data_IF_059427261429
#
_entry.id   IF_059427261429
#
_cell.length_a   1.000
_cell.length_b   1.000
_cell.length_c   1.000
_cell.angle_alpha   90.00
_cell.angle_beta   90.00
_cell.angle_gamma   90.00
#
_symmetry.space_group_name_H-M   'P 1'
#
loop_
_entity.id
_entity.type
_entity.pdbx_description
1 polymer ?
#
# COMPACT_ATOMS: atom_id res chain seq x y z
N UNK A 1 -7.49 -15.52 44.93
CA UNK A 1 -7.39 -14.65 43.17
C UNK A 1 -7.03 -13.04 44.01
N UNK A 2 -5.66 -12.86 43.57
CA UNK A 2 -4.87 -11.92 44.22
C UNK A 2 -5.46 -10.31 44.11
N UNK A 3 -6.26 -9.61 44.97
CA UNK A 3 -6.82 -8.25 44.52
C UNK A 3 -5.50 -7.15 43.76
N UNK A 4 -4.19 -7.42 43.98
CA UNK A 4 -3.18 -6.40 43.34
C UNK A 4 -3.38 -6.82 41.86
N UNK A 5 -3.37 -8.40 41.53
CA UNK A 5 -3.62 -8.92 40.16
C UNK A 5 -4.81 -7.89 39.11
N UNK A 6 -6.05 -8.31 40.23
CA UNK A 6 -7.11 -7.65 39.72
C UNK A 6 -7.17 -5.69 39.31
N UNK A 7 -6.26 -5.32 40.16
CA UNK A 7 -6.24 -3.71 39.89
C UNK A 7 -5.15 -3.63 38.65
N UNK A 8 -4.11 -4.61 38.82
CA UNK A 8 -3.25 -4.20 37.58
C UNK A 8 -4.05 -4.92 35.97
N UNK A 9 -4.99 -5.54 35.67
CA UNK A 9 -5.73 -5.57 35.06
C UNK A 9 -6.57 -4.46 34.65
N UNK A 10 -7.00 -4.32 35.69
CA UNK A 10 -7.93 -2.58 35.77
C UNK A 10 -7.62 -1.37 34.69
N UNK A 11 -6.18 -1.34 35.63
CA UNK A 11 -5.14 -0.41 35.23
C UNK A 11 -4.64 -0.60 33.70
N UNK A 12 -4.32 -2.36 33.41
CA UNK A 12 -4.06 -1.60 32.07
C UNK A 12 -5.98 -1.49 30.45
N UNK A 13 -6.64 -2.07 31.20
CA UNK A 13 -7.93 -1.84 30.21
C UNK A 13 -8.36 -0.44 30.30
N UNK A 14 -8.37 0.40 31.45
CA UNK A 14 -8.20 1.83 31.22
C UNK A 14 -7.12 2.52 30.46
N UNK A 15 -5.88 2.36 30.72
CA UNK A 15 -4.97 2.57 29.73
C UNK A 15 -5.13 2.28 28.50
N UNK A 16 -5.67 0.77 28.23
CA UNK A 16 -5.96 0.70 27.00
C UNK A 16 -7.25 1.33 25.84
N UNK A 17 -8.39 1.64 27.09
CA UNK A 17 -8.99 2.59 26.33
C UNK A 17 -8.50 4.15 26.42
N UNK A 18 -7.83 4.20 26.64
CA UNK A 18 -7.95 5.65 26.83
C UNK A 18 -6.68 5.68 25.73
N UNK A 19 -5.79 4.92 25.13
CA UNK A 19 -5.07 4.92 24.24
C UNK A 19 -5.72 4.99 23.15
N UNK A 20 -7.07 4.05 23.07
CA UNK A 20 -7.78 3.86 22.07
C UNK A 20 -9.24 5.45 21.49
N UNK A 21 -9.22 5.88 22.88
CA UNK A 21 -9.84 7.49 22.54
C UNK A 21 -8.95 8.22 22.39
N UNK A 22 -8.10 7.80 22.10
CA UNK A 22 -7.24 9.39 21.67
C UNK A 22 -6.78 9.08 20.37
N UNK A 23 -6.29 7.86 20.03
CA UNK A 23 -6.29 7.36 18.58
C UNK A 23 -7.50 7.17 17.60
N UNK A 24 -8.59 7.22 18.11
CA UNK A 24 -10.08 7.24 18.12
C UNK A 24 -10.17 8.92 17.43
N UNK A 25 -9.72 9.83 18.09
CA UNK A 25 -10.30 11.41 18.10
C UNK A 25 -9.11 11.77 17.46
N UNK A 26 -7.97 11.52 16.77
CA UNK A 26 -6.84 11.56 16.23
C UNK A 26 -7.24 11.19 14.38
N UNK A 27 -7.71 9.88 14.49
CA UNK A 27 -8.45 9.10 13.22
C UNK A 27 -9.46 10.04 12.57
N UNK A 28 -10.69 10.82 14.04
CA UNK A 28 -11.83 11.22 13.31
C UNK A 28 -11.27 12.61 12.85
N UNK A 29 -10.21 13.48 12.81
CA UNK A 29 -10.23 14.64 12.42
C UNK A 29 -9.12 14.32 11.81
N UNK A 30 -8.60 13.28 10.90
CA UNK A 30 -8.11 12.88 9.83
C UNK A 30 -9.13 12.65 8.84
N UNK A 31 -10.02 11.37 9.51
CA UNK A 31 -11.03 11.11 7.83
C UNK A 31 -12.04 12.47 8.18
N UNK A 32 -12.56 13.42 8.92
CA UNK A 32 -12.89 14.62 8.74
C UNK A 32 -12.66 15.45 7.42
N UNK A 33 -10.96 15.38 7.54
CA UNK A 33 -10.76 16.02 6.53
C UNK A 33 -10.94 15.69 5.57
N UNK A 34 -10.68 14.02 4.98
CA UNK A 34 -10.51 13.25 4.38
C UNK A 34 -12.35 13.20 3.60
N UNK A 35 -13.22 13.42 4.63
CA UNK A 35 -14.64 12.76 4.16
C UNK A 35 -14.50 14.89 3.42
N UNK A 36 -14.09 15.64 3.95
CA UNK A 36 -14.17 17.38 3.38
C UNK A 36 -13.51 17.45 2.36
N UNK A 37 -12.50 16.91 1.82
CA UNK A 37 -11.87 16.94 0.57
C UNK A 37 -12.98 15.87 -0.53
N UNK A 38 -13.33 14.90 -0.14
CA UNK A 38 -14.20 13.72 -1.23
C UNK A 38 -15.61 14.33 -1.25
N UNK A 39 -16.32 15.50 -0.13
CA UNK A 39 -17.54 16.00 -0.31
C UNK A 39 -17.04 17.51 -1.53
N UNK A 40 -16.06 18.04 -1.31
CA UNK A 40 -16.05 19.11 -2.23
C UNK A 40 -15.78 18.60 -3.42
N UNK A 41 -14.88 17.35 -4.12
CA UNK A 41 -14.85 16.80 -4.83
C UNK A 41 -16.12 16.72 -5.52
N UNK A 42 -17.11 15.79 -5.15
CA UNK A 42 -18.17 14.85 -5.49
C UNK A 42 -19.15 16.24 -5.68
N UNK A 43 -19.10 17.60 -5.05
CA UNK A 43 -19.91 18.58 -5.00
C UNK A 43 -19.60 19.80 -6.37
N UNK A 44 -18.32 19.11 -6.52
CA UNK A 44 -17.95 19.98 -8.17
C UNK A 44 -18.78 18.82 -9.56
N UNK A 45 -18.52 17.76 -8.99
CA UNK A 45 -19.04 16.66 -10.41
C UNK A 45 -20.27 16.78 -10.33
N UNK A 46 -21.11 17.03 -9.62
CA UNK A 46 -22.50 17.23 -9.67
C UNK A 46 -23.39 18.48 -10.23
N UNK A 47 -22.62 19.58 -10.12
CA UNK A 47 -22.92 20.59 -11.06
C UNK A 47 -24.18 21.15 -10.36
N UNK A 48 -24.16 21.55 -9.12
CA UNK A 48 -26.19 21.79 -8.96
C UNK A 48 -25.66 23.40 -9.28
N UNK A 49 -26.09 23.44 -10.37
CA UNK A 49 -26.05 25.24 -10.82
C UNK A 49 -27.90 24.85 -10.09
N UNK A 50 -28.20 25.70 -9.34
CA UNK A 50 -29.53 26.35 -8.31
C UNK A 50 -28.98 27.72 -8.09
N UNK A 51 -28.49 28.67 -8.40
CA UNK A 51 -28.83 29.85 -8.02
C UNK A 51 -29.76 30.93 -9.08
N UNK A 52 -31.36 30.71 -7.93
CA UNK A 52 -32.05 31.55 -8.47
C UNK A 52 -31.30 32.78 -8.26
N UNK A 53 -31.62 33.58 -9.52
CA UNK A 53 -31.84 35.10 -9.52
C UNK A 53 -32.80 35.77 -9.18
N UNK A 54 -32.59 36.56 -8.02
CA UNK A 54 -33.33 37.41 -7.51
C UNK A 54 -33.00 39.48 -7.46
N UNK A 55 -33.30 39.79 -8.16
CA UNK A 55 -32.77 41.56 -8.21
C UNK A 55 -33.58 42.27 -6.93
N UNK A 56 -32.99 42.90 -6.64
CA UNK A 56 -33.66 44.03 -5.90
C UNK A 56 -31.99 45.71 -5.19
N UNK A 57 -32.44 46.32 -5.90
CA UNK A 57 -31.38 47.65 -5.52
C UNK A 57 -31.47 48.12 -4.33
N UNK A 58 -30.38 49.08 -3.52
CA UNK A 58 -30.59 49.94 -2.82
C UNK A 58 -28.94 50.29 -2.66
N UNK A 59 -28.67 51.60 -2.94
CA UNK A 59 -27.36 52.39 -2.12
C UNK A 59 -27.41 52.11 -0.63
N UNK A 60 -26.23 52.23 -0.22
CA UNK A 60 -25.48 52.63 0.66
C UNK A 60 -24.13 52.94 0.95
N UNK A 61 -23.24 53.85 0.82
CA UNK A 61 -22.16 54.01 0.99
C UNK A 61 -21.73 53.85 2.67
N UNK A 62 -20.78 53.09 2.66
CA UNK A 62 -19.78 53.41 3.87
C UNK A 62 -18.57 52.91 3.76
N UNK A 63 -17.50 53.98 4.08
CA UNK A 63 -15.97 53.60 3.97
C UNK A 63 -15.20 52.87 4.67
N UNK A 64 -14.58 51.39 4.42
CA UNK A 64 -13.52 50.93 5.48
C UNK A 64 -13.18 50.24 5.06
N UNK A 65 -11.87 50.12 5.21
CA UNK A 65 -10.51 49.01 4.85
C UNK A 65 -10.36 48.14 3.51
N UNK A 66 -9.54 48.92 3.13
CA UNK A 66 -9.21 48.19 1.73
C UNK A 66 -8.38 46.85 1.91
N UNK A 67 -8.72 45.96 1.92
CA UNK A 67 -8.29 44.39 1.43
C UNK A 67 -7.92 44.88 0.19
N UNK A 68 -6.47 44.22 -0.27
CA UNK A 68 -6.29 44.17 -1.61
C UNK A 68 -6.65 42.93 -2.23
N UNK A 69 -8.02 43.55 -2.80
CA UNK A 69 -8.85 42.98 -3.80
C UNK A 69 -8.16 42.56 -5.18
N UNK A 70 -8.29 41.49 -5.52
CA UNK A 70 -8.96 40.90 -6.42
C UNK A 70 -8.16 41.10 -8.09
N UNK A 71 -6.65 41.03 -7.80
CA UNK A 71 -6.58 41.55 -9.22
C UNK A 71 -6.77 39.94 -10.35
N UNK A 72 -7.62 40.31 -11.54
CA UNK A 72 -7.86 39.01 -12.48
C UNK A 72 -6.93 38.62 -12.66
N UNK A 73 -6.81 36.94 -12.31
CA UNK A 73 -6.25 36.03 -12.64
C UNK A 73 -5.65 36.03 -14.08
N UNK A 74 -4.51 37.17 -14.59
CA UNK A 74 -3.44 37.07 -16.03
C UNK A 74 -3.18 35.48 -15.72
N UNK A 75 -2.99 35.12 -17.57
CA UNK A 75 -2.16 33.98 -17.54
C UNK A 75 -0.79 33.84 -16.77
N UNK A 76 -0.12 35.24 -17.11
CA UNK A 76 1.24 34.97 -16.42
C UNK A 76 0.80 35.06 -14.85
N UNK A 77 0.04 35.04 -14.06
CA UNK A 77 -0.46 35.03 -12.50
C UNK A 77 -0.57 33.50 -12.49
N UNK A 78 -1.06 32.93 -13.26
CA UNK A 78 -1.65 31.12 -13.44
C UNK A 78 -0.03 30.50 -13.51
N UNK A 79 0.56 30.61 -14.44
CA UNK A 79 2.37 30.44 -14.97
C UNK A 79 3.33 30.33 -13.38
N UNK A 80 2.62 31.66 -13.03
CA UNK A 80 4.34 31.81 -11.45
C UNK A 80 2.95 30.78 -10.69
N UNK A 81 2.20 30.73 -10.33
CA UNK A 81 1.08 30.16 -9.14
C UNK A 81 1.86 28.58 -9.58
N UNK A 82 1.83 28.31 -10.75
CA UNK A 82 2.10 26.66 -11.50
C UNK A 82 3.63 26.62 -11.06
N UNK A 83 4.24 27.30 -10.90
CA UNK A 83 6.14 27.25 -10.82
C UNK A 83 6.24 26.91 -9.41
N UNK A 84 5.00 27.92 -8.68
CA UNK A 84 5.55 27.87 -6.89
C UNK A 84 5.26 26.76 -6.42
N UNK A 85 3.74 26.07 -6.92
CA UNK A 85 3.25 24.66 -6.63
C UNK A 85 3.93 24.23 -6.57
N UNK A 86 4.68 23.33 -8.03
CA UNK A 86 5.55 22.72 -8.09
C UNK A 86 6.97 22.86 -7.22
N UNK A 87 7.30 23.47 -7.33
CA UNK A 87 8.58 23.79 -5.94
C UNK A 87 7.69 23.30 -4.86
N UNK A 88 6.60 23.68 -4.09
CA UNK A 88 6.21 22.81 -2.84
C UNK A 88 5.52 21.35 -3.14
N UNK A 89 5.44 20.80 -4.41
CA UNK A 89 5.87 19.26 -4.29
C UNK A 89 7.19 18.92 -3.80
N UNK A 90 7.62 19.42 -4.81
CA UNK A 90 9.24 19.03 -4.70
C UNK A 90 9.61 19.02 -3.62
N UNK A 91 9.65 19.95 -2.68
CA UNK A 91 9.30 19.87 -1.68
C UNK A 91 9.23 19.32 -0.54
N UNK A 92 8.33 18.50 -0.93
CA UNK A 92 7.38 17.90 -0.15
C UNK A 92 6.44 18.95 0.84
N UNK A 93 6.35 19.60 1.05
CA UNK A 93 5.22 20.68 1.51
C UNK A 93 3.45 20.26 1.29
N UNK A 94 3.47 19.14 0.82
CA UNK A 94 2.14 18.45 0.77
C UNK A 94 0.69 19.32 1.18
N UNK A 95 0.61 19.78 2.59
CA UNK A 95 -0.33 20.53 2.68
C UNK A 95 -1.22 21.98 2.83
N UNK A 96 0.43 22.38 2.86
CA UNK A 96 0.46 23.43 2.16
C UNK A 96 0.39 23.92 0.50
N UNK A 97 0.73 22.96 0.03
CA UNK A 97 0.52 22.64 -1.70
C UNK A 97 -1.34 22.61 -1.93
N UNK A 98 -1.87 21.70 -0.79
CA UNK A 98 -2.97 21.43 -1.12
C UNK A 98 -4.14 22.51 -0.74
N UNK A 99 -3.29 23.22 0.31
CA UNK A 99 -4.15 24.83 0.62
C UNK A 99 -4.10 25.54 -0.90
N UNK A 100 -2.98 25.59 -1.05
CA UNK A 100 -2.60 27.05 -2.09
C UNK A 100 -3.18 26.45 -3.35
N UNK A 101 -3.36 25.12 -3.49
CA UNK A 101 -3.74 24.94 -4.98
C UNK A 101 -5.40 24.65 -5.13
N UNK A 102 -5.92 24.51 -3.92
CA UNK A 102 -7.38 24.52 -3.97
C UNK A 102 -7.93 25.81 -4.02
N UNK A 103 -7.01 27.07 -3.59
CA UNK A 103 -7.60 28.63 -3.52
C UNK A 103 -7.46 28.77 -5.26
N UNK A 104 -6.42 28.01 -6.08
CA UNK A 104 -6.20 28.45 -7.68
C UNK A 104 -7.23 27.50 -8.25
N UNK A 105 -7.32 26.61 -7.99
CA UNK A 105 -8.61 26.11 -8.62
C UNK A 105 -10.08 25.80 -8.48
N UNK A 106 -10.38 26.98 -7.07
CA UNK A 106 -11.90 27.65 -6.96
C UNK A 106 -11.61 28.60 -8.42
N UNK A 107 -10.65 29.42 -8.59
CA UNK A 107 -11.02 30.55 -9.94
C UNK A 107 -10.92 29.82 -10.92
N UNK A 108 -9.58 28.83 -11.25
CA UNK A 108 -9.78 28.27 -12.62
C UNK A 108 -9.66 26.78 -12.64
N UNK A 109 -11.05 26.26 -12.21
CA UNK A 109 -11.07 25.07 -12.11
C UNK A 109 -10.83 23.93 -13.49
N UNK A 110 -10.88 24.30 -14.53
CA UNK A 110 -10.45 23.56 -15.96
C UNK A 110 -8.96 23.73 -16.34
N UNK A 111 -7.77 24.59 -15.33
CA UNK A 111 -7.08 24.73 -15.90
C UNK A 111 -5.70 23.37 -15.85
N UNK A 112 -5.27 22.87 -16.80
CA UNK A 112 -4.50 22.04 -17.46
C UNK A 112 -3.61 21.28 -16.63
N UNK A 113 -2.58 22.65 -16.17
CA UNK A 113 -1.57 22.37 -15.38
C UNK A 113 -1.65 22.30 -13.92
N UNK A 114 -3.18 23.26 -13.52
CA UNK A 114 -3.16 23.12 -11.80
C UNK A 114 -3.90 21.67 -11.52
N UNK A 115 -4.93 21.05 -12.93
CA UNK A 115 -5.17 19.41 -12.31
C UNK A 115 -4.08 18.65 -12.92
N UNK A 116 -2.91 18.88 -13.26
CA UNK A 116 -1.95 17.94 -13.28
C UNK A 116 -1.05 17.80 -12.24
N UNK A 117 -0.99 19.08 -11.70
CA UNK A 117 -0.52 18.99 -10.32
C UNK A 117 -1.39 18.55 -9.03
N UNK A 118 -2.75 18.70 -9.18
CA UNK A 118 -3.90 18.11 -8.02
C UNK A 118 -3.44 16.29 -8.59
N UNK A 119 -3.50 16.39 -9.45
CA UNK A 119 -3.34 14.22 -9.93
C UNK A 119 -2.25 13.72 -9.23
N UNK A 120 -0.74 14.61 -9.34
CA UNK A 120 0.17 14.12 -8.69
C UNK A 120 0.54 14.39 -7.16
N UNK A 121 0.06 15.14 -6.73
CA UNK A 121 -0.47 15.31 -4.99
C UNK A 121 -1.28 14.69 -4.49
N UNK A 122 -2.11 14.10 -5.18
CA UNK A 122 -3.14 12.77 -4.63
C UNK A 122 -2.26 11.69 -5.01
N UNK A 123 -1.70 11.20 -5.93
CA UNK A 123 -0.65 9.86 -6.08
C UNK A 123 0.35 10.19 -5.06
N UNK A 124 0.65 11.17 -4.31
CA UNK A 124 1.70 10.95 -3.22
C UNK A 124 1.05 11.14 -2.22
N UNK A 125 -0.11 11.49 -1.79
CA UNK A 125 -0.90 11.74 -0.20
C UNK A 125 -2.06 10.61 -0.39
N UNK A 126 -2.76 10.17 -1.57
CA UNK A 126 -3.59 9.49 -1.45
C UNK A 126 -3.43 7.89 -1.94
N UNK A 127 -3.67 6.79 -1.69
CA UNK A 127 -4.34 5.54 -1.67
C UNK A 127 -3.86 5.40 -3.71
N UNK A 128 -3.22 4.20 -3.97
CA UNK A 128 -3.00 4.09 -5.47
C UNK A 128 -4.44 3.82 -6.32
N UNK A 129 -5.33 3.27 -5.36
CA UNK A 129 -6.69 3.04 -6.05
C UNK A 129 -7.04 4.92 -6.47
N UNK A 130 -6.96 4.84 -5.54
CA UNK A 130 -7.81 6.60 -5.43
C UNK A 130 -7.46 7.18 -6.57
N UNK A 131 -6.14 7.23 -6.15
CA UNK A 131 -4.71 8.31 -6.97
C UNK A 131 -5.46 7.87 -8.66
N UNK A 132 -4.99 6.66 -8.88
CA UNK A 132 -5.81 6.12 -10.03
C UNK A 132 -6.93 6.24 -10.92
N UNK A 133 -8.04 6.21 -9.77
CA UNK A 133 -9.14 6.89 -10.47
C UNK A 133 -9.25 8.03 -10.53
N UNK A 134 -8.87 8.86 -10.04
CA UNK A 134 -8.44 10.38 -9.93
C UNK A 134 -7.92 10.80 -11.66
N UNK A 135 -6.94 9.89 -11.89
CA UNK A 135 -6.38 10.07 -13.10
C UNK A 135 -7.51 9.31 -14.62
N UNK A 136 -8.22 8.98 -13.96
CA UNK A 136 -9.40 8.35 -15.05
C UNK A 136 -10.43 9.32 -15.29
N UNK A 137 -10.66 9.78 -14.00
CA UNK A 137 -11.83 11.15 -14.29
C UNK A 137 -11.03 12.06 -14.88
N UNK A 138 -9.16 12.41 -14.74
CA UNK A 138 -8.94 13.76 -15.35
C UNK A 138 -8.55 13.67 -16.80
N UNK A 139 -8.56 11.86 -17.13
CA UNK A 139 -8.54 11.48 -18.38
C UNK A 139 -9.85 11.93 -19.37
N UNK A 140 -10.80 12.03 -18.72
CA UNK A 140 -12.37 12.25 -19.13
C UNK A 140 -12.25 13.39 -19.32
N UNK A 141 -12.04 14.22 -18.45
CA UNK A 141 -12.16 15.75 -18.63
C UNK A 141 -11.74 16.40 -20.06
N UNK A 142 -11.49 18.05 -20.19
CA UNK A 142 -11.00 18.90 -21.49
C UNK A 142 -9.61 19.39 -21.06
N UNK A 143 -8.96 17.81 -21.09
CA UNK A 143 -7.37 17.95 -21.29
C UNK A 143 -7.29 18.16 -22.67
N UNK A 144 -6.05 18.71 -23.30
CA UNK A 144 -5.67 18.64 -24.34
C UNK A 144 -5.05 17.06 -24.70
N UNK A 145 -4.78 17.25 -26.27
CA UNK A 145 -4.43 15.50 -26.15
C UNK A 145 -3.47 15.12 -25.89
N UNK A 146 -2.46 16.11 -25.76
CA UNK A 146 -1.07 15.67 -25.42
C UNK A 146 -1.00 15.26 -23.77
N UNK A 147 -1.77 16.34 -23.21
CA UNK A 147 -1.98 15.82 -21.64
C UNK A 147 -2.80 14.33 -21.22
N UNK A 148 -3.66 14.37 -21.99
CA UNK A 148 -4.51 12.84 -22.02
C UNK A 148 -3.89 12.02 -22.43
N UNK A 149 -3.25 11.87 -23.58
CA UNK A 149 -2.01 11.03 -23.48
C UNK A 149 -1.10 10.82 -22.72
N UNK A 150 -0.10 11.88 -22.02
CA UNK A 150 0.60 11.47 -20.66
C UNK A 150 0.15 11.00 -19.39
N UNK A 151 -1.37 11.63 -19.22
CA UNK A 151 -1.99 10.76 -17.92
C UNK A 151 -2.27 9.41 -18.47
N UNK A 152 -2.61 9.21 -19.53
CA UNK A 152 -3.54 7.52 -20.29
C UNK A 152 -1.55 6.89 -19.40
N UNK A 153 -0.73 7.48 -20.07
CA UNK A 153 0.85 6.84 -20.18
C UNK A 153 1.02 6.35 -18.25
N UNK A 154 0.75 7.66 -17.87
CA UNK A 154 0.75 7.65 -16.07
C UNK A 154 0.22 6.29 -15.26
N UNK A 155 -1.10 6.12 -15.96
CA UNK A 155 -2.07 5.36 -15.40
C UNK A 155 -1.47 3.81 -16.14
N UNK A 156 -1.44 3.70 -16.93
CA UNK A 156 -0.39 2.36 -17.41
C UNK A 156 0.64 2.16 -16.92
N UNK A 157 2.14 3.28 -16.18
CA UNK A 157 2.76 3.31 -15.75
C UNK A 157 2.54 2.21 -14.43
N UNK A 158 1.99 3.35 -13.25
CA UNK A 158 2.04 2.77 -12.28
C UNK A 158 1.19 1.77 -12.01
N UNK A 159 -0.02 0.97 -12.72
CA UNK A 159 -0.86 0.23 -12.46
C UNK A 159 0.17 -1.07 -12.75
N UNK A 160 0.94 -1.38 -13.75
CA UNK A 160 2.08 -2.30 -14.10
C UNK A 160 2.82 -2.38 -13.13
N UNK A 161 3.42 -1.23 -12.69
CA UNK A 161 4.85 -0.70 -11.62
C UNK A 161 4.03 -1.82 -10.44
N UNK A 162 3.07 -1.40 -9.90
CA UNK A 162 2.53 -1.74 -8.75
C UNK A 162 1.87 -3.58 -9.04
N UNK A 163 1.36 -3.69 -9.83
CA UNK A 163 1.25 -5.15 -9.87
C UNK A 163 1.97 -5.63 -9.83
N UNK A 164 3.68 -5.50 -11.02
CA UNK A 164 4.53 -6.44 -10.73
C UNK A 164 5.31 -6.85 -9.68
N UNK A 165 5.23 -5.47 -8.56
CA UNK A 165 5.84 -5.43 -7.13
C UNK A 165 4.62 -6.43 -6.19
N UNK A 166 3.35 -6.00 -6.32
CA UNK A 166 2.50 -6.79 -4.96
C UNK A 166 3.01 -8.31 -5.50
N UNK A 167 2.64 -8.47 -6.85
CA UNK A 167 2.56 -10.00 -7.11
C UNK A 167 4.07 -10.73 -7.21
N UNK A 168 4.97 -9.92 -6.85
CA UNK A 168 6.32 -10.66 -6.93
C UNK A 168 6.45 -10.67 -5.49
N UNK A 169 5.87 -9.89 -4.44
CA UNK A 169 5.99 -10.02 -2.75
C UNK A 169 4.59 -10.78 -2.43
N UNK A 170 3.84 -11.11 -3.41
CA UNK A 170 2.76 -12.32 -3.07
C UNK A 170 1.52 -11.51 -2.51
N UNK A 171 1.44 -10.19 -2.55
CA UNK A 171 0.66 -9.42 -1.73
C UNK A 171 -0.72 -9.19 -2.39
N UNK A 172 -1.35 -10.46 -2.13
CA UNK A 172 -2.53 -10.91 -2.87
C UNK A 172 -3.89 -9.85 -2.41
N UNK A 173 -3.70 -9.66 -1.11
CA UNK A 173 -4.68 -8.24 -0.61
C UNK A 173 -4.78 -7.10 -1.18
N UNK A 174 -3.74 -6.62 -1.35
CA UNK A 174 -3.29 -5.42 -1.80
C UNK A 174 -3.55 -5.11 -3.42
N UNK A 175 -3.05 -6.69 -4.20
CA UNK A 175 -3.82 -7.32 -5.85
C UNK A 175 -5.06 -6.76 -5.33
N UNK A 176 -5.93 -7.54 -4.73
CA UNK A 176 -6.96 -7.46 -4.70
C UNK A 176 -7.51 -6.26 -4.27
N UNK A 177 -7.72 -5.83 -3.40
CA UNK A 177 -7.97 -3.96 -2.60
C UNK A 177 -7.77 -3.50 -4.25
N UNK A 178 -6.36 -3.10 -5.01
CA UNK A 178 -6.60 -2.36 -6.20
C UNK A 178 -7.36 -2.77 -6.76
N UNK A 179 -7.34 -4.02 -7.61
CA UNK A 179 -8.15 -3.92 -8.71
C UNK A 179 -9.56 -3.77 -8.63
N UNK A 180 -10.46 -3.96 -7.33
CA UNK A 180 -11.58 -4.13 -7.56
C UNK A 180 -12.19 -2.23 -6.96
N UNK A 181 -11.34 -1.69 -6.64
CA UNK A 181 -11.57 -0.40 -7.11
C UNK A 181 -11.29 -0.16 -8.44
N UNK A 182 -10.72 -0.32 -8.71
CA UNK A 182 -10.19 0.10 -10.35
C UNK A 182 -11.70 -0.92 -11.33
N UNK A 183 -11.99 -1.94 -11.02
CA UNK A 183 -12.65 -2.79 -11.86
C UNK A 183 -14.16 -2.09 -11.68
N UNK A 184 -14.56 -1.46 -10.38
CA UNK A 184 -15.45 -0.72 -10.23
C UNK A 184 -15.79 0.56 -11.03
N UNK A 185 -14.46 0.97 -11.11
CA UNK A 185 -14.73 2.44 -12.16
C UNK A 185 -14.37 2.13 -13.77
N UNK A 186 -13.71 1.07 -14.13
CA UNK A 186 -13.82 0.75 -15.18
C UNK A 186 -13.79 -0.84 -15.72
N UNK A 187 -15.32 -1.13 -15.60
CA UNK A 187 -15.38 -2.86 -15.65
C UNK A 187 -15.41 -3.69 -16.40
N UNK A 188 -15.06 -2.83 -17.90
CA UNK A 188 -14.67 -3.54 -19.08
C UNK A 188 -13.21 -3.68 -19.30
N UNK A 189 -12.44 -3.35 -18.31
CA UNK A 189 -10.95 -3.41 -18.62
C UNK A 189 -10.76 -5.59 -17.67
N UNK A 190 -10.47 -5.81 -19.02
CA UNK A 190 -10.39 -7.28 -18.68
C UNK A 190 -9.16 -7.84 -17.83
N UNK A 191 -8.18 -6.68 -17.58
CA UNK A 191 -6.63 -6.88 -16.72
C UNK A 191 -7.21 -6.69 -15.04
N UNK A 192 -8.23 -5.75 -15.16
CA UNK A 192 -8.67 -6.07 -13.39
C UNK A 192 -9.25 -6.55 -13.13
N UNK A 193 -10.28 -7.17 -13.91
CA UNK A 193 -11.41 -8.57 -13.49
C UNK A 193 -10.53 -9.64 -13.55
N UNK A 194 -9.39 -10.18 -14.61
CA UNK A 194 -8.58 -11.54 -14.49
C UNK A 194 -7.05 -11.03 -13.28
N UNK A 195 -6.92 -9.77 -12.65
CA UNK A 195 -6.22 -9.82 -12.25
C UNK A 195 -6.81 -10.14 -10.27
N UNK A 196 -7.81 -9.65 -10.45
CA UNK A 196 -8.96 -9.37 -9.10
C UNK A 196 -9.16 -10.82 -8.45
N UNK A 197 -9.80 -11.77 -9.40
CA UNK A 197 -9.71 -13.07 -9.79
C UNK A 197 -8.75 -13.76 -9.52
N UNK A 198 -7.52 -13.63 -10.10
CA UNK A 198 -5.82 -14.52 -9.61
C UNK A 198 -5.72 -13.68 -8.03
N UNK A 199 -6.27 -13.14 -7.56
CA UNK A 199 -5.49 -12.27 -6.12
C UNK A 199 -7.10 -13.11 -5.38
N UNK A 200 -8.26 -13.60 -5.76
CA UNK A 200 -8.86 -14.20 -4.82
C UNK A 200 -8.64 -15.37 -5.00
N UNK A 201 -8.15 -16.17 -5.80
CA UNK A 201 -8.02 -17.44 -5.97
C UNK A 201 -6.80 -17.88 -5.01
N UNK A 202 -5.27 -16.63 -5.12
CA UNK A 202 -4.66 -16.93 -3.96
C UNK A 202 -4.92 -16.90 -2.82
N UNK A 203 -5.79 -16.57 -2.20
CA UNK A 203 -6.89 -16.34 -1.30
C UNK A 203 -7.69 -17.31 -0.84
N UNK A 204 -8.21 -18.21 -1.72
CA UNK A 204 -8.95 -18.86 -1.64
C UNK A 204 -10.64 -18.67 -1.19
N UNK A 205 -10.60 -17.50 -1.70
CA UNK A 205 -12.13 -16.60 -1.92
C UNK A 205 -12.85 -17.17 -3.08
N UNK A 206 -12.82 -18.52 -3.42
CA UNK A 206 -13.39 -18.80 -4.56
C UNK A 206 -14.69 -18.27 -4.97
N UNK A 207 -15.76 -18.11 -4.41
CA UNK A 207 -16.77 -17.87 -4.55
C UNK A 207 -16.69 -15.64 -5.11
N UNK A 208 -16.11 -15.31 -4.54
CA UNK A 208 -15.72 -13.92 -5.16
C UNK A 208 -15.24 -14.23 -6.48
N UNK A 209 -13.92 -14.97 -6.80
CA UNK A 209 -12.95 -15.26 -8.01
C UNK A 209 -14.40 -15.61 -8.96
N UNK A 210 -14.85 -16.43 -9.24
CA UNK A 210 -16.16 -16.78 -9.73
C UNK A 210 -17.03 -16.09 -10.42
N UNK A 211 -17.63 -14.99 -9.39
CA UNK A 211 -18.48 -13.87 -9.14
C UNK A 211 -17.28 -12.73 -10.14
N UNK A 212 -16.66 -12.45 -9.88
CA UNK A 212 -15.20 -11.58 -10.73
C UNK A 212 -15.57 -12.07 -12.17
N UNK A 213 -15.23 -13.42 -12.50
CA UNK A 213 -14.56 -14.30 -13.30
C UNK A 213 -16.33 -14.11 -14.54
N UNK A 214 -17.33 -14.26 -14.27
CA UNK A 214 -18.54 -13.91 -14.52
C UNK A 214 -18.92 -12.90 -15.42
N UNK A 215 -18.17 -11.86 -15.08
CA UNK A 215 -18.23 -10.63 -16.30
C UNK A 215 -17.08 -10.92 -17.29
N UNK A 216 -16.40 -12.29 -17.71
CA UNK A 216 -15.51 -12.66 -18.58
C UNK A 216 -16.62 -13.56 -19.41
N UNK A 217 -16.50 -14.00 -20.64
CA UNK A 217 -16.98 -15.15 -21.70
C UNK A 217 -16.24 -16.19 -21.24
N UNK A 218 -17.37 -17.62 -21.02
CA UNK A 218 -17.26 -18.87 -20.55
C UNK A 218 -16.08 -19.21 -20.98
N UNK A 219 -15.40 -19.29 -22.13
CA UNK A 219 -14.09 -19.95 -22.55
C UNK A 219 -13.48 -19.43 -22.22
N UNK A 220 -12.78 -17.73 -21.97
CA UNK A 220 -12.01 -17.00 -21.77
C UNK A 220 -10.58 -17.95 -21.12
N UNK A 221 -9.74 -17.63 -21.73
CA UNK A 221 -9.16 -19.18 -21.85
C UNK A 221 -7.66 -18.83 -20.39
N UNK A 222 -7.60 -17.17 -19.66
CA UNK A 222 -6.95 -16.86 -18.02
C UNK A 222 -7.80 -16.92 -17.96
N UNK A 223 -9.10 -17.28 -17.87
CA UNK A 223 -10.33 -17.17 -16.79
C UNK A 223 -10.26 -18.66 -16.54
N UNK A 224 -10.23 -19.74 -17.29
CA UNK A 224 -10.08 -21.14 -17.16
C UNK A 224 -8.72 -21.93 -16.45
N UNK A 225 -7.56 -20.57 -16.82
CA UNK A 225 -6.04 -20.90 -16.12
C UNK A 225 -6.44 -20.70 -14.27
N UNK A 226 -7.07 -20.07 -14.42
CA UNK A 226 -6.94 -18.98 -12.79
C UNK A 226 -7.82 -20.57 -11.85
N UNK A 227 -9.32 -20.73 -12.57
CA UNK A 227 -10.16 -21.69 -11.91
C UNK A 227 -9.52 -22.99 -11.55
N UNK A 228 -8.57 -23.37 -13.14
CA UNK A 228 -7.20 -24.49 -12.72
C UNK A 228 -6.64 -24.54 -11.49
N UNK A 229 -5.98 -23.21 -11.46
CA UNK A 229 -4.97 -23.17 -10.40
C UNK A 229 -6.24 -23.37 -9.02
N UNK A 230 -6.95 -22.27 -8.81
CA UNK A 230 -8.00 -22.76 -7.76
C UNK A 230 -8.19 -23.82 -7.38
N UNK A 231 -9.19 -24.63 -8.02
CA UNK A 231 -9.11 -25.59 -7.60
C UNK A 231 -8.58 -27.04 -7.45
N UNK A 232 -7.28 -26.87 -7.91
CA UNK A 232 -6.02 -27.97 -7.58
C UNK A 232 -5.81 -27.64 -6.68
N UNK A 233 -5.36 -26.33 -5.70
CA UNK A 233 -5.20 -26.25 -4.66
C UNK A 233 -6.28 -26.74 -3.67
N UNK A 234 -7.26 -26.50 -3.85
CA UNK A 234 -8.40 -26.83 -3.07
C UNK A 234 -8.08 -28.44 -2.98
N UNK A 235 -8.36 -29.07 -4.04
CA UNK A 235 -8.32 -30.56 -3.77
C UNK A 235 -6.55 -30.94 -3.34
N UNK A 236 -5.73 -30.08 -2.99
CA UNK A 236 -4.71 -30.57 -2.68
C UNK A 236 -4.61 -30.84 -0.99
N UNK A 237 -5.06 -29.39 -0.46
CA UNK A 237 -5.57 -29.70 0.80
C UNK A 237 -6.31 -30.39 1.14
N UNK A 238 -7.40 -31.02 0.91
CA UNK A 238 -8.38 -31.84 1.43
C UNK A 238 -7.41 -33.35 1.45
N UNK A 239 -6.35 -33.28 1.12
CA UNK A 239 -5.63 -34.52 1.34
C UNK A 239 -3.97 -34.84 2.03
N UNK A 240 -4.13 -33.66 3.22
CA UNK A 240 -3.31 -33.83 4.43
C UNK A 240 -4.52 -33.61 5.19
N UNK A 241 -5.32 -34.38 5.59
CA UNK A 241 -6.22 -34.56 6.70
C UNK A 241 -5.70 -35.76 7.13
N UNK A 242 -4.72 -36.00 8.45
CA UNK A 242 -4.34 -37.07 8.83
C UNK A 242 -5.42 -38.35 9.32
N UNK A 243 -6.50 -38.93 9.12
CA UNK A 243 -6.97 -39.85 9.59
C UNK A 243 -7.28 -41.14 8.56
N UNK A 244 -6.16 -41.60 8.18
CA UNK A 244 -5.67 -42.80 8.02
C UNK A 244 -4.61 -43.55 8.42
N UNK A 245 -3.86 -44.23 9.23
CA UNK A 245 -2.20 -44.81 9.43
C UNK A 245 -2.33 -46.21 9.17
N UNK A 246 -2.75 -46.54 7.77
CA UNK A 246 -2.50 -48.11 7.69
C UNK A 246 -2.05 -48.65 5.59
N UNK A 247 -1.71 -47.64 5.48
CA UNK A 247 -0.98 -48.42 4.01
C UNK A 247 0.17 -47.69 3.52
N UNK A 248 1.49 -47.55 4.38
CA UNK A 248 2.33 -47.31 3.72
C UNK A 248 3.50 -47.87 4.82
N UNK A 249 3.96 -49.25 3.81
CA UNK A 249 4.90 -49.98 3.83
C UNK A 249 5.04 -50.92 2.87
N UNK A 250 5.88 -50.45 2.03
CA UNK A 250 7.00 -51.20 1.25
C UNK A 250 7.41 -50.25 -0.41
N UNK A 251 8.40 -50.00 -0.68
CA UNK A 251 9.13 -49.99 -2.02
C UNK A 251 9.80 -48.60 -1.50
N UNK A 252 10.66 -47.99 -1.00
CA UNK A 252 11.68 -47.39 -1.08
C UNK A 252 13.25 -47.63 -0.80
N UNK A 253 13.56 -48.52 -1.88
CA UNK A 253 15.10 -48.94 -2.11
C UNK A 253 15.49 -48.19 -3.42
N UNK A 254 16.56 -47.69 -3.23
CA UNK A 254 17.44 -47.09 -4.37
C UNK A 254 17.31 -45.46 -4.67
N UNK A 255 17.49 -44.23 -4.17
CA UNK A 255 18.21 -43.33 -4.87
C UNK A 255 19.04 -42.73 -3.89
N UNK A 256 20.28 -43.14 -3.71
CA UNK A 256 21.44 -42.52 -3.29
C UNK A 256 22.05 -41.66 -4.49
N UNK A 257 21.44 -40.46 -4.38
CA UNK A 257 21.23 -39.34 -5.29
C UNK A 257 22.26 -38.04 -4.56
N UNK A 258 23.81 -37.59 -4.19
CA UNK A 258 24.15 -36.74 -3.73
C UNK A 258 23.47 -35.85 -3.16
N UNK A 259 23.70 -35.85 -1.81
CA UNK A 259 22.98 -34.66 -0.81
C UNK A 259 24.01 -33.78 -1.65
N UNK A 260 23.59 -32.48 -1.88
CA UNK A 260 23.95 -31.52 -1.84
C UNK A 260 23.69 -30.53 -0.46
N UNK A 261 24.91 -30.34 -0.17
CA UNK A 261 24.98 -29.85 1.70
C UNK A 261 24.40 -28.35 1.00
N UNK A 262 22.67 -28.68 1.88
CA UNK A 262 21.89 -26.64 1.76
C UNK A 262 23.18 -26.32 3.02
N UNK A 263 23.16 -25.28 2.61
CA UNK A 263 23.92 -24.27 3.38
C UNK A 263 23.17 -23.95 4.94
N UNK A 264 23.44 -24.15 5.43
CA UNK A 264 23.12 -23.86 6.75
C UNK A 264 23.26 -22.42 7.27
N UNK A 265 22.63 -21.41 7.72
CA UNK A 265 23.12 -20.32 8.17
C UNK A 265 22.27 -19.91 9.58
N UNK A 266 23.13 -19.83 10.96
CA UNK A 266 22.84 -19.29 12.21
C UNK A 266 22.90 -17.76 12.20
N UNK A 267 21.49 -17.11 12.68
CA UNK A 267 21.77 -15.98 12.84
C UNK A 267 21.44 -15.53 14.51
N UNK A 268 22.29 -14.76 14.82
CA UNK A 268 22.57 -14.29 16.21
C UNK A 268 20.72 -13.61 16.45
N UNK A 269 20.05 -13.58 17.88
CA UNK A 269 18.68 -13.12 17.76
C UNK A 269 19.31 -12.54 18.81
N UNK A 270 18.97 -11.08 19.32
CA UNK A 270 18.53 -10.50 20.64
C UNK A 270 17.38 -10.40 20.91
N UNK A 271 17.03 -10.75 21.89
CA UNK A 271 15.62 -11.14 22.21
C UNK A 271 15.28 -9.45 23.44
N UNK A 272 14.48 -9.00 23.03
CA UNK A 272 13.65 -7.63 23.79
C UNK A 272 12.59 -7.91 24.49
N UNK A 273 11.82 -8.31 25.26
CA UNK A 273 10.86 -8.53 25.79
C UNK A 273 10.10 -9.89 25.12
N UNK A 274 9.61 -9.86 24.87
CA UNK A 274 8.21 -11.32 23.92
C UNK A 274 9.08 -11.22 22.47
N UNK A 275 9.86 -10.42 22.18
CA UNK A 275 10.22 -10.12 20.88
C UNK A 275 11.58 -10.81 20.78
N UNK A 276 11.63 -11.07 19.33
CA UNK A 276 12.99 -11.31 18.94
C UNK A 276 13.84 -10.72 17.30
N UNK A 277 14.71 -9.78 18.07
CA UNK A 277 15.66 -8.77 17.00
C UNK A 277 16.61 -9.40 16.20
N UNK A 278 16.86 -8.94 14.60
CA UNK A 278 17.88 -9.33 14.10
C UNK A 278 18.19 -8.29 13.32
N UNK A 279 19.54 -8.67 12.99
CA UNK A 279 21.09 -7.32 12.12
C UNK A 279 20.48 -7.51 10.47
N UNK A 280 19.92 -6.09 10.01
CA UNK A 280 20.16 -6.53 8.59
C UNK A 280 21.02 -4.98 8.30
N UNK A 281 21.08 -5.13 6.93
CA UNK A 281 21.84 -3.66 6.05
C UNK A 281 20.97 -3.86 4.83
N UNK A 282 20.90 -2.56 4.83
CA UNK A 282 19.43 -1.93 4.00
C UNK A 282 20.37 -0.89 3.13
N UNK A 283 20.20 -0.84 2.16
CA UNK A 283 21.94 0.48 0.97
C UNK A 283 22.32 0.70 1.74
N UNK A 284 23.65 -0.14 2.31
CA UNK A 284 24.90 0.05 3.25
C UNK A 284 24.26 0.73 5.00
N UNK A 285 22.57 0.81 5.30
CA UNK A 285 22.55 1.67 6.32
C UNK A 285 22.30 0.11 6.93
N UNK A 286 22.59 0.29 8.01
CA UNK A 286 22.09 -0.67 9.66
C UNK A 286 21.02 -0.52 10.32
N UNK A 287 20.58 -2.14 9.95
CA UNK A 287 18.74 -1.93 10.65
C UNK A 287 18.86 -2.97 11.63
N UNK A 288 18.04 -2.10 12.71
CA UNK A 288 17.70 -3.42 13.99
C UNK A 288 16.34 -3.89 13.59
N UNK A 289 15.91 -4.64 13.31
CA UNK A 289 15.01 -5.38 12.87
C UNK A 289 14.12 -6.10 13.84
N UNK A 290 12.38 -6.33 13.74
CA UNK A 290 11.82 -7.55 14.75
C UNK A 290 11.49 -8.40 13.48
N UNK A 291 11.99 -9.33 14.05
CA UNK A 291 11.21 -10.79 13.36
C UNK A 291 9.96 -10.98 13.95
N UNK A 292 9.21 -10.73 12.67
CA UNK A 292 7.46 -11.04 12.35
C UNK A 292 7.47 -11.93 11.00
N UNK A 293 7.29 -13.23 11.99
CA UNK A 293 6.29 -14.37 10.99
C UNK A 293 5.12 -13.82 10.76
N UNK A 294 4.19 -13.22 11.86
CA UNK A 294 2.61 -12.51 11.17
C UNK A 294 2.89 -11.54 10.35
N UNK A 295 3.27 -10.74 10.15
CA UNK A 295 3.98 -9.66 8.97
C UNK A 295 3.82 -10.44 7.45
N UNK A 296 2.86 -10.25 6.61
CA UNK A 296 2.98 -10.90 5.20
C UNK A 296 4.30 -10.19 4.24
N UNK A 297 4.03 -8.50 5.10
CA UNK A 297 5.28 -7.96 4.32
C UNK A 297 6.33 -7.00 5.20
N UNK A 298 7.66 -6.81 4.84
CA UNK A 298 8.49 -6.25 5.89
C UNK A 298 8.15 -4.49 5.73
N UNK A 299 8.68 -4.30 6.84
CA UNK A 299 8.32 -2.84 6.91
C UNK A 299 9.41 -2.13 7.47
N UNK A 300 9.93 -0.81 7.20
CA UNK A 300 10.72 0.12 7.78
C UNK A 300 10.27 1.38 8.63
N UNK A 301 10.65 2.01 9.43
CA UNK A 301 10.36 2.80 10.21
C UNK A 301 10.59 4.04 9.16
N UNK A 302 10.21 5.23 9.45
CA UNK A 302 10.59 6.55 8.67
C UNK A 302 12.24 7.20 8.94
N UNK A 303 12.12 6.81 10.10
CA UNK A 303 13.98 7.54 10.71
C UNK A 303 14.65 6.22 9.43
N UNK A 304 14.80 5.07 9.10
CA UNK A 304 14.84 4.54 8.42
C UNK A 304 15.03 4.60 7.03
N UNK A 305 14.04 5.07 6.57
CA UNK A 305 13.73 5.42 5.30
C UNK A 305 13.94 6.58 5.12
N UNK A 306 14.25 7.62 5.92
CA UNK A 306 14.78 9.04 5.64
C UNK A 306 16.44 8.70 6.08
N UNK A 307 17.01 7.81 6.65
CA UNK A 307 18.55 7.82 6.82
C UNK A 307 19.11 7.08 4.99
N UNK A 308 17.75 5.97 4.76
CA UNK A 308 18.46 5.40 3.11
C UNK A 308 18.31 6.54 1.80
N UNK A 309 18.00 7.76 2.26
CA UNK A 309 17.80 9.00 1.43
C UNK A 309 16.38 9.16 0.78
N UNK A 310 15.23 8.64 1.70
CA UNK A 310 13.66 8.74 1.10
C UNK A 310 13.49 7.97 -0.45
N UNK A 311 12.20 8.47 -1.07
CA UNK A 311 11.98 8.41 -2.21
C UNK A 311 13.17 8.72 -3.27
N UNK A 312 14.09 9.74 -3.45
CA UNK A 312 15.62 9.15 -4.01
C UNK A 312 16.10 8.39 -4.24
N UNK A 313 16.16 7.37 -3.53
CA UNK A 313 16.56 5.64 -3.45
C UNK A 313 15.65 4.83 -3.33
N UNK A 314 14.56 5.07 -2.83
CA UNK A 314 13.84 4.07 -2.51
C UNK A 314 12.59 3.85 -3.68
N UNK A 315 12.11 3.69 -4.61
CA UNK A 315 11.55 3.47 -5.64
C UNK A 315 10.08 3.99 -5.08
N UNK A 316 9.23 4.42 -5.13
CA UNK A 316 8.01 4.79 -4.47
C UNK A 316 7.15 3.58 -5.47
N UNK A 317 6.19 2.90 -4.57
CA UNK A 317 5.06 2.37 -5.66
C UNK A 317 3.53 2.98 -5.15
N UNK A 318 3.17 3.29 -4.24
CA UNK A 318 2.33 3.89 -4.08
C UNK A 318 1.85 3.68 -2.79
N UNK A 319 0.72 4.71 -2.29
CA UNK A 319 0.47 4.65 -0.36
C UNK A 319 -0.83 3.63 -1.06
N UNK A 320 -0.93 2.17 0.12
CA UNK A 320 -1.92 1.60 0.44
C UNK A 320 -2.66 1.50 1.94
N UNK A 321 -3.60 1.31 1.99
CA UNK A 321 -4.04 0.62 3.46
C UNK A 321 -3.78 -0.82 3.96
N UNK A 322 -2.79 -0.72 5.41
CA UNK A 322 -2.42 -2.18 5.54
C UNK A 322 -2.82 -2.37 6.74
N UNK A 323 -3.37 -3.33 6.76
CA UNK A 323 -3.92 -3.58 8.36
C UNK A 323 -2.83 -4.29 9.22
N UNK A 324 -3.00 -3.42 10.32
CA UNK A 324 -1.53 -3.75 11.53
C UNK A 324 -2.43 -4.65 13.17
N UNK A 325 -1.98 -5.10 13.74
CA UNK A 325 -2.37 -5.32 15.07
C UNK A 325 -3.09 -3.98 16.24
N UNK A 326 -2.56 -3.09 15.43
CA UNK A 326 -3.58 -1.39 16.35
C UNK A 326 -4.79 -1.71 15.12
N UNK A 327 -5.19 -1.71 13.85
CA UNK A 327 -5.82 -1.70 13.58
C UNK A 327 -5.59 -1.01 11.64
N UNK A 328 -5.96 -0.41 11.13
CA UNK A 328 -5.85 -0.01 9.58
C UNK A 328 -5.45 0.90 9.29
N UNK A 329 -4.10 1.65 8.98
CA UNK A 329 -3.19 2.76 8.70
C UNK A 329 -3.41 2.76 7.12
N UNK A 330 -2.64 3.95 6.63
CA UNK A 330 -2.39 4.33 5.31
C UNK A 330 -0.64 4.35 5.46
N UNK A 331 -0.15 3.46 4.41
CA UNK A 331 1.65 3.98 4.49
C UNK A 331 1.80 3.83 2.82
N UNK A 332 2.65 3.88 2.84
CA UNK A 332 4.06 4.15 1.27
C UNK A 332 4.35 2.98 1.34
N UNK A 333 4.08 2.36 0.29
CA UNK A 333 4.39 0.94 -0.32
C UNK A 333 6.08 1.54 -0.99
N UNK A 334 6.96 0.82 -0.62
CA UNK A 334 8.38 1.59 -1.23
C UNK A 334 9.21 0.20 -1.55
N UNK A 335 9.94 0.24 -2.93
CA UNK A 335 10.66 -0.73 -3.31
C UNK A 335 12.70 -0.64 -2.45
N UNK A 336 12.85 -1.50 -2.02
CA UNK A 336 14.63 -1.28 -1.53
C UNK A 336 15.21 -2.44 -2.81
N UNK A 337 16.32 -1.77 -3.09
CA UNK A 337 16.81 -2.03 -4.12
C UNK A 337 17.87 -3.39 -3.70
N UNK A 338 18.30 -3.08 -2.71
CA UNK A 338 19.28 -3.92 -1.86
C UNK A 338 19.06 -4.17 -0.71
N UNK A 339 18.70 -5.50 -0.03
CA UNK A 339 18.20 -6.44 1.16
C UNK A 339 19.36 -6.91 1.59
N UNK A 340 20.38 -6.58 2.18
CA UNK A 340 21.34 -7.72 2.66
C UNK A 340 20.91 -8.49 4.54
N UNK A 341 20.92 -9.84 4.35
CA UNK A 341 19.89 -10.55 5.81
C UNK A 341 21.02 -11.66 5.68
N UNK A 342 21.69 -12.17 6.62
CA UNK A 342 22.44 -13.13 7.05
C UNK A 342 23.11 -13.92 6.05
N UNK A 343 23.65 -12.98 5.59
CA UNK A 343 24.80 -12.83 4.24
C UNK A 343 24.12 -13.23 2.78
N UNK A 344 22.92 -13.07 2.70
CA UNK A 344 22.07 -13.22 1.91
C UNK A 344 21.90 -11.58 1.09
N UNK A 345 21.62 -11.63 -0.30
CA UNK A 345 21.55 -10.21 -0.76
C UNK A 345 20.69 -10.42 -1.65
N UNK A 346 19.39 -9.66 -0.63
CA UNK A 346 17.73 -9.49 -1.86
C UNK A 346 17.66 -8.56 -2.49
N UNK A 347 17.35 -8.82 -3.54
CA UNK A 347 17.36 -8.05 -4.50
C UNK A 347 15.83 -7.22 -4.75
N UNK A 348 15.24 -6.16 -4.61
CA UNK A 348 14.10 -5.25 -4.81
C UNK A 348 13.23 -6.05 -4.11
N UNK A 349 13.44 -5.57 -2.70
CA UNK A 349 12.37 -6.03 -1.53
C UNK A 349 11.27 -5.03 -1.35
N UNK A 350 10.17 -5.51 -1.49
CA UNK A 350 8.65 -4.43 -1.20
C UNK A 350 9.14 -4.14 0.08
N UNK A 351 8.28 -2.76 0.95
CA UNK A 351 8.80 -3.01 2.30
C UNK A 351 8.06 -1.60 2.90
N UNK A 352 6.73 -1.80 3.44
CA UNK A 352 5.81 -0.53 4.25
C UNK A 352 7.07 1.08 4.63
N UNK A 353 6.32 2.09 4.86
CA UNK A 353 7.55 2.91 5.23
C UNK A 353 6.16 3.33 6.31
N UNK A 354 6.40 2.91 7.72
CA UNK A 354 5.50 2.97 8.93
C UNK A 354 5.93 4.30 9.63
N UNK A 355 5.03 4.80 9.83
CA UNK A 355 4.76 6.23 10.84
C UNK A 355 6.01 6.25 11.58
N UNK A 356 6.13 7.45 12.16
CA UNK A 356 7.67 7.74 12.94
C UNK A 356 8.14 7.25 14.09
N UNK A 357 6.52 7.34 14.71
CA UNK A 357 6.04 7.18 16.39
C UNK A 357 5.23 5.14 16.26
N UNK A 358 5.60 4.64 15.03
CA UNK A 358 5.34 3.30 14.96
C UNK A 358 5.72 2.20 14.88
N UNK A 359 7.64 2.88 15.58
CA UNK A 359 8.39 1.43 15.54
C UNK A 359 9.31 2.44 16.62
N UNK A 360 8.79 3.21 18.05
CA UNK A 360 9.93 4.14 18.90
C UNK A 360 11.62 3.42 18.72
N UNK A 361 11.74 1.99 18.99
CA UNK A 361 13.12 0.97 19.20
C UNK A 361 13.27 0.39 18.54
N UNK A 362 12.65 0.12 17.01
CA UNK A 362 13.18 -0.45 15.67
C UNK A 362 13.68 0.16 14.39
N UNK A 363 14.37 -0.48 13.49
CA UNK A 363 14.61 0.21 12.09
C UNK A 363 13.20 0.00 11.43
N UNK A 364 12.68 -1.29 11.58
CA UNK A 364 11.99 -2.12 10.79
C UNK A 364 11.07 -3.55 11.60
N UNK A 365 10.34 -4.42 10.51
CA UNK A 365 9.58 -5.25 10.90
C UNK A 365 10.10 -6.36 9.51
N UNK A 366 10.90 -7.08 10.07
CA UNK A 366 11.34 -8.63 8.90
C UNK A 366 10.12 -9.17 9.17
N UNK A 367 9.60 -9.61 7.38
CA UNK A 367 8.34 -9.82 7.24
C UNK A 367 8.60 -11.01 6.18
N UNK A 368 7.26 -12.12 6.27
CA UNK A 368 7.42 -13.44 5.26
C UNK A 368 7.95 -12.80 4.08
N UNK A 369 8.15 -11.83 3.36
CA UNK A 369 8.09 -11.69 2.03
C UNK A 369 9.80 -12.10 2.30
N UNK A 370 10.88 -12.11 3.20
CA UNK A 370 11.43 -12.25 3.36
C UNK A 370 11.98 -13.22 3.52
N UNK A 371 11.68 -13.66 4.97
CA UNK A 371 11.71 -14.79 6.07
C UNK A 371 11.36 -16.20 5.32
N UNK A 372 10.05 -16.19 3.95
CA UNK A 372 9.73 -16.98 3.60
C UNK A 372 10.77 -17.74 2.19
N UNK A 373 11.75 -17.11 2.36
CA UNK A 373 12.23 -17.05 0.95
C UNK A 373 13.66 -18.83 1.53
N UNK A 374 13.01 -18.87 2.65
CA UNK A 374 14.28 -19.43 3.35
C UNK A 374 13.04 -20.85 4.06
N UNK A 375 13.87 -21.75 4.72
CA UNK A 375 12.78 -23.00 5.26
C UNK A 375 13.62 -22.73 6.52
N UNK A 376 12.86 -21.69 7.56
CA UNK A 376 13.73 -21.48 8.95
C UNK A 376 13.23 -22.09 10.17
N UNK A 377 13.54 -22.07 10.94
CA UNK A 377 13.45 -22.26 12.39
C UNK A 377 14.25 -21.31 13.64
N UNK A 378 13.31 -20.72 14.72
CA UNK A 378 13.17 -19.82 15.30
C UNK A 378 13.99 -21.33 16.79
N UNK A 379 15.09 -20.81 17.46
CA UNK A 379 16.03 -21.66 17.99
C UNK A 379 16.42 -20.58 19.95
N UNK A 380 14.93 -21.06 20.41
CA UNK A 380 15.15 -20.02 21.73
C UNK A 380 15.63 -20.28 22.52
N UNK A 381 16.41 -21.54 23.20
CA UNK A 381 17.60 -21.54 24.05
C UNK A 381 18.84 -20.79 23.45
N UNK A 382 18.89 -21.47 22.34
CA UNK A 382 20.30 -20.55 21.70
C UNK A 382 19.98 -19.59 21.56
N UNK A 383 19.22 -18.34 21.66
CA UNK A 383 18.87 -17.38 20.79
C UNK A 383 19.52 -17.18 19.27
N UNK A 384 18.98 -17.82 18.26
CA UNK A 384 18.94 -17.93 17.20
C UNK A 384 18.26 -18.46 16.03
N UNK A 385 18.55 -18.05 15.27
CA UNK A 385 17.34 -18.47 13.66
C UNK A 385 18.41 -19.08 13.06
N UNK A 386 17.99 -20.07 12.47
CA UNK A 386 18.43 -21.19 11.62
C UNK A 386 17.88 -20.86 10.20
N UNK A 387 18.83 -21.06 9.39
CA UNK A 387 17.73 -20.37 7.68
C UNK A 387 18.84 -21.73 6.69
N UNK A 388 17.54 -22.18 6.50
CA UNK A 388 18.26 -23.25 4.89
C UNK A 388 17.98 -22.56 3.90
N UNK A 389 18.43 -22.09 2.82
CA UNK A 389 17.96 -21.62 1.55
C UNK A 389 16.51 -23.03 1.02
N UNK A 390 15.86 -22.77 0.32
CA UNK A 390 14.72 -23.44 -0.03
C UNK A 390 14.73 -23.72 -1.60
N UNK A 391 15.05 -24.84 -1.66
CA UNK A 391 15.59 -25.70 -3.36
C UNK A 391 14.38 -25.11 -4.05
N UNK A 392 14.40 -24.17 -4.75
CA UNK A 392 13.64 -24.15 -5.93
C UNK A 392 13.19 -25.79 -6.40
N UNK A 393 11.71 -25.74 -6.56
CA UNK A 393 11.35 -27.08 -7.45
C UNK A 393 12.15 -27.40 -8.78
N UNK A 394 12.96 -28.41 -9.54
CA UNK A 394 13.63 -28.19 -10.92
C UNK A 394 12.70 -28.44 -12.16
N UNK A 395 11.33 -28.14 -11.47
CA UNK A 395 10.45 -28.00 -12.75
C UNK A 395 9.44 -26.73 -12.53
N UNK A 396 9.67 -25.48 -13.00
CA UNK A 396 9.26 -24.45 -13.58
C UNK A 396 9.42 -23.67 -14.44
N UNK A 397 9.88 -24.24 -15.59
CA UNK A 397 10.16 -23.37 -16.42
C UNK A 397 9.13 -23.59 -17.52
#
# INVERSE_FOLDING_TARGET
MNRVLVYFLLGLLVASIGINGYLWLRLKKVNQNAISHESAYQQRLTGDSSAVLQPNGGHSATQGARYNGDVPYSDENIANAVRELRKMLEAGHYDKLAEQLNRYLKDAPNNEALLLIEAELIKLTQPLSTALIHYYDLADSSLSTSARNNVNAEISTLYQQAQRQLRQAQQWELVAQLNEALYQRVPDEHAYILNLAEAYAHQQKLTLMEDVLAALPFNHSKAQAIRGFAYQEEASSIVDNPANPSSLRENSESAITAEGYVREVYVPLRRYGDQYRVDAITLDEDADMILDTGATISAISYSLFRRMGGYRTLPFVGNFQVYTASGSIEAALVKIPLFKFAGYEISNVSAIVLPEDALPESDGLLGMNILGKFDFSILPQENQLLLQERKKPLNAD
#
